data_IF_432538287701
#
_entry.id   IF_432538287701
#
_cell.length_a   1.000
_cell.length_b   1.000
_cell.length_c   1.000
_cell.angle_alpha   90.00
_cell.angle_beta   90.00
_cell.angle_gamma   90.00
#
_symmetry.space_group_name_H-M   'P 1'
#
loop_
_entity.id
_entity.type
_entity.pdbx_description
1 polymer ?
#
# COMPACT_ATOMS: atom_id res chain seq x y z
N UNK A 1 9.49 14.61 -20.57
CA UNK A 1 8.36 13.97 -20.38
C UNK A 1 7.11 15.11 -19.32
N UNK A 2 6.28 15.27 -19.82
CA UNK A 2 5.45 16.24 -19.14
C UNK A 2 5.15 15.97 -17.66
N UNK A 3 4.79 16.60 -16.62
CA UNK A 3 4.43 16.16 -15.33
C UNK A 3 3.71 15.50 -15.19
N UNK A 4 2.41 15.86 -16.06
CA UNK A 4 1.28 14.50 -16.19
C UNK A 4 0.94 13.04 -15.98
N UNK A 5 2.41 13.44 -17.62
CA UNK A 5 2.71 11.67 -17.86
C UNK A 5 3.67 10.76 -16.77
N UNK A 6 4.16 11.86 -15.82
CA UNK A 6 4.83 10.85 -14.84
C UNK A 6 3.95 10.41 -13.67
N UNK A 7 2.90 11.65 -13.03
CA UNK A 7 2.20 11.63 -12.09
C UNK A 7 1.07 10.07 -12.39
N UNK A 8 0.86 10.08 -13.94
CA UNK A 8 0.10 8.75 -14.58
C UNK A 8 0.57 7.56 -14.27
N UNK A 9 2.23 7.83 -14.60
CA UNK A 9 2.86 6.59 -14.49
C UNK A 9 2.84 6.06 -13.09
N UNK A 10 3.00 6.99 -11.83
CA UNK A 10 3.03 6.81 -10.55
C UNK A 10 1.82 6.22 -9.92
N UNK A 11 0.49 6.69 -10.34
CA UNK A 11 -0.67 5.75 -10.24
C UNK A 11 -0.95 4.71 -10.78
N UNK A 12 -0.65 4.61 -12.03
CA UNK A 12 -0.54 2.83 -12.64
C UNK A 12 0.19 2.23 -12.03
N UNK A 13 1.41 2.74 -11.43
CA UNK A 13 2.33 1.65 -10.67
C UNK A 13 1.29 1.35 -9.13
N UNK A 14 0.98 2.54 -8.54
CA UNK A 14 0.51 2.20 -7.37
C UNK A 14 -0.44 0.93 -7.55
N UNK A 15 -1.57 1.27 -8.25
CA UNK A 15 -2.69 0.50 -9.00
C UNK A 15 -2.28 -1.16 -9.18
N UNK A 16 -0.94 -1.07 -9.90
CA UNK A 16 -0.52 -2.75 -10.10
C UNK A 16 -0.03 -3.41 -9.12
N UNK A 17 0.48 -2.38 -8.34
CA UNK A 17 1.18 -2.79 -7.02
C UNK A 17 0.34 -2.84 -6.10
N UNK A 18 -0.42 -2.53 -5.82
CA UNK A 18 -1.94 -2.72 -4.65
C UNK A 18 -2.55 -4.07 -5.62
N UNK A 19 -2.70 -4.01 -6.52
CA UNK A 19 -3.36 -5.38 -6.74
C UNK A 19 -2.93 -6.59 -6.44
N UNK A 20 -1.79 -6.76 -6.95
CA UNK A 20 -0.97 -7.79 -6.46
C UNK A 20 -0.82 -8.17 -4.90
N UNK A 21 -0.20 -6.67 -4.54
CA UNK A 21 -0.39 -6.58 -2.60
C UNK A 21 -1.74 -7.50 -1.91
N UNK A 22 -2.80 -6.60 -2.55
CA UNK A 22 -4.30 -7.53 -2.06
C UNK A 22 -4.46 -8.95 -2.51
N UNK A 23 -4.12 -9.45 -3.28
CA UNK A 23 -4.08 -10.87 -3.82
C UNK A 23 -3.27 -11.59 -2.67
N UNK A 24 -2.07 -10.80 -2.51
CA UNK A 24 -1.29 -11.89 -1.37
C UNK A 24 -2.16 -12.08 0.13
N UNK A 25 -2.57 -11.22 0.35
CA UNK A 25 -3.18 -11.14 1.56
C UNK A 25 -4.92 -12.21 1.28
N UNK A 26 -5.11 -12.20 0.08
CA UNK A 26 -6.60 -12.95 0.15
C UNK A 26 -5.79 -14.45 -0.38
N UNK A 27 -4.64 -14.32 -0.46
CA UNK A 27 -4.24 -16.16 -1.04
C UNK A 27 -3.64 -16.80 0.19
N UNK A 28 -3.52 -15.97 1.28
CA UNK A 28 -3.19 -16.53 2.99
C UNK A 28 -3.89 -17.66 3.58
N UNK A 29 -4.83 -18.52 3.13
CA UNK A 29 -5.79 -19.32 3.61
C UNK A 29 -6.03 -20.24 3.63
N UNK A 30 -5.99 -21.27 1.80
CA UNK A 30 -6.20 -22.36 2.25
C UNK A 30 -5.78 -22.85 0.62
N UNK A 31 -4.40 -23.84 0.78
CA UNK A 31 -4.29 -24.30 -0.83
C UNK A 31 -5.22 -24.79 -1.52
N UNK A 32 -5.80 -25.27 -1.05
CA UNK A 32 -7.21 -25.81 -1.18
C UNK A 32 -8.29 -24.85 -2.19
N UNK A 33 -8.99 -23.96 -1.47
CA UNK A 33 -9.33 -22.49 -2.03
C UNK A 33 -8.39 -22.17 -3.47
N UNK A 34 -7.28 -21.99 -3.62
CA UNK A 34 -6.69 -21.63 -4.74
C UNK A 34 -6.80 -22.74 -6.09
N UNK A 35 -6.40 -24.00 -5.22
CA UNK A 35 -6.92 -25.25 -6.12
C UNK A 35 -7.94 -25.50 -6.55
N UNK A 36 -9.32 -24.83 -6.19
CA UNK A 36 -10.69 -24.50 -6.44
C UNK A 36 -10.97 -23.35 -7.26
N UNK A 37 -10.12 -22.40 -6.99
CA UNK A 37 -10.13 -21.02 -7.81
C UNK A 37 -11.05 -20.20 -6.79
N UNK A 38 -11.15 -20.65 -5.43
CA UNK A 38 -11.95 -19.72 -4.79
C UNK A 38 -11.02 -18.48 -4.08
N UNK A 39 -10.73 -17.48 -4.97
CA UNK A 39 -10.22 -16.09 -5.06
C UNK A 39 -11.74 -15.36 -4.35
N UNK A 40 -11.87 -14.78 -3.14
CA UNK A 40 -12.75 -13.93 -2.70
C UNK A 40 -12.53 -12.65 -3.86
N UNK A 41 -12.82 -12.70 -4.53
CA UNK A 41 -12.75 -10.77 -5.72
C UNK A 41 -13.52 -9.98 -4.83
N UNK A 42 -14.60 -10.21 -4.04
CA UNK A 42 -15.13 -9.26 -2.54
C UNK A 42 -14.27 -8.70 -1.95
N UNK A 43 -13.62 -9.19 -1.44
CA UNK A 43 -12.40 -9.23 -0.26
C UNK A 43 -11.18 -8.53 -0.87
N UNK A 44 -10.45 -8.81 -2.17
CA UNK A 44 -9.48 -8.64 -3.09
C UNK A 44 -9.70 -6.70 -3.59
N UNK A 45 -11.21 -6.46 -3.70
CA UNK A 45 -11.68 -5.37 -4.05
C UNK A 45 -11.99 -4.23 -2.82
N UNK A 46 -11.78 -4.90 -1.66
CA UNK A 46 -12.26 -4.29 -0.39
C UNK A 46 -10.20 -3.43 0.18
N UNK A 47 -9.64 -4.16 -0.38
CA UNK A 47 -8.62 -4.42 0.04
C UNK A 47 -7.72 -3.75 -0.74
N UNK A 48 -8.07 -3.27 -1.60
CA UNK A 48 -7.26 -2.42 -2.68
C UNK A 48 -7.34 -1.09 -2.64
N UNK A 49 -8.58 -0.56 -2.05
CA UNK A 49 -8.18 0.82 -1.85
C UNK A 49 -7.73 1.86 -0.65
N UNK A 50 -7.56 0.88 0.58
CA UNK A 50 -6.44 0.97 1.58
C UNK A 50 -5.26 0.85 1.14
N UNK A 51 -4.89 -0.45 0.87
CA UNK A 51 -3.42 -0.74 0.41
C UNK A 51 -3.00 0.46 -0.82
N UNK A 52 -3.78 0.87 -1.51
CA UNK A 52 -3.07 1.72 -2.72
C UNK A 52 -3.05 2.96 -2.48
N UNK A 53 -3.71 3.21 -1.23
CA UNK A 53 -3.61 4.53 0.17
C UNK A 53 -2.39 4.56 0.59
N UNK A 54 -2.11 3.35 1.24
CA UNK A 54 -0.54 3.24 1.86
C UNK A 54 0.41 3.07 0.94
N UNK A 55 0.23 2.64 0.06
CA UNK A 55 1.58 2.78 -1.23
C UNK A 55 1.36 4.11 -1.92
N UNK A 56 0.54 4.93 -1.71
CA UNK A 56 1.00 6.57 -2.50
C UNK A 56 1.45 7.11 -0.89
N UNK A 57 1.02 6.97 0.50
CA UNK A 57 2.18 7.65 1.44
C UNK A 57 3.34 7.18 1.06
N UNK A 58 3.38 5.96 1.15
CA UNK A 58 5.26 5.32 0.49
C UNK A 58 5.71 5.91 -0.31
N UNK A 59 5.04 6.25 -0.97
CA UNK A 59 5.54 6.12 -2.42
C UNK A 59 6.20 8.21 -2.51
N UNK A 60 4.79 8.97 -1.41
CA UNK A 60 5.38 10.57 -1.41
C UNK A 60 6.86 10.66 -0.46
N UNK A 61 6.58 9.74 0.80
CA UNK A 61 7.96 10.08 1.33
C UNK A 61 8.95 9.43 0.82
N UNK A 62 9.24 8.64 -0.15
CA UNK A 62 10.07 8.49 -0.56
C UNK A 62 10.47 9.48 -2.07
N UNK A 63 9.39 9.75 -2.57
CA UNK A 63 10.09 11.06 -3.58
C UNK A 63 10.12 12.37 -2.70
N UNK A 64 9.94 12.39 -1.65
CA UNK A 64 10.38 14.31 -0.99
C UNK A 64 11.51 14.08 -1.33
N UNK A 65 12.57 12.88 -0.74
CA UNK A 65 13.37 13.40 -1.18
C UNK A 65 14.84 13.63 -2.43
N UNK A 66 13.74 13.45 -3.62
CA UNK A 66 14.37 13.39 -4.84
C UNK A 66 13.73 14.71 -5.49
N UNK A 67 12.19 14.60 -5.83
CA UNK A 67 11.05 15.24 -6.72
C UNK A 67 9.95 16.00 -5.87
N UNK A 68 10.28 17.38 -4.78
CA UNK A 68 9.34 17.61 -3.95
C UNK A 68 8.10 18.38 -5.02
N UNK A 69 8.02 18.83 -6.55
CA UNK A 69 6.75 18.88 -6.90
C UNK A 69 6.38 17.75 -7.67
N UNK A 70 6.70 16.71 -7.62
CA UNK A 70 6.24 15.54 -7.54
C UNK A 70 5.38 14.48 -6.59
N UNK A 71 6.06 15.00 -5.55
CA UNK A 71 5.15 14.09 -4.02
C UNK A 71 3.98 15.19 -3.73
N UNK A 72 4.23 16.57 -3.95
CA UNK A 72 3.16 17.38 -3.66
C UNK A 72 2.19 17.45 -4.83
N UNK A 73 2.37 17.48 -5.53
CA UNK A 73 1.37 16.84 -6.88
C UNK A 73 0.58 15.57 -6.38
N UNK A 74 1.40 14.48 -6.09
CA UNK A 74 0.73 13.23 -5.54
C UNK A 74 0.54 13.44 -4.30
N UNK A 75 0.51 13.82 -3.38
CA UNK A 75 -0.16 14.22 -1.92
C UNK A 75 -1.49 14.89 -2.08
N UNK A 76 -1.28 15.94 -3.14
CA UNK A 76 -3.05 16.48 -3.41
C UNK A 76 -3.60 15.56 -3.61
N UNK A 77 -3.59 14.50 -4.63
CA UNK A 77 -4.01 13.79 -4.89
C UNK A 77 -4.87 12.52 -4.06
N UNK A 78 -3.38 12.30 -3.21
CA UNK A 78 -4.01 11.63 -1.84
C UNK A 78 -4.81 11.85 -1.41
N UNK A 79 -4.63 13.36 -1.04
CA UNK A 79 -5.31 13.75 0.16
C UNK A 79 -7.11 14.13 -0.55
N UNK A 80 -7.31 13.88 -1.81
CA UNK A 80 -8.45 14.34 -2.08
C UNK A 80 -9.09 12.42 -2.07
N UNK A 81 -8.66 11.46 -2.44
CA UNK A 81 -9.07 10.14 -2.04
C UNK A 81 -8.90 10.09 -0.62
N UNK A 82 -8.04 10.72 0.22
CA UNK A 82 -9.00 10.18 2.17
C UNK A 82 -9.74 10.77 2.40
N UNK A 83 -10.25 12.17 1.55
CA UNK A 83 -11.74 13.11 1.99
C UNK A 83 -13.00 12.31 1.28
N UNK A 84 -12.51 11.02 0.13
CA UNK A 84 -13.93 10.74 -0.39
C UNK A 84 -13.95 9.47 0.44
N UNK A 85 -13.10 8.96 1.01
CA UNK A 85 -13.05 8.07 2.21
C UNK A 85 -13.72 8.65 3.71
N UNK A 86 -13.68 9.67 3.58
CA UNK A 86 -14.53 10.15 4.74
C UNK A 86 -13.19 10.21 5.74
N UNK A 87 -12.22 9.51 5.83
CA UNK A 87 -11.11 9.99 7.09
C UNK A 87 -10.53 11.24 6.94
N UNK A 88 -10.05 11.66 8.54
CA UNK A 88 -9.25 12.99 8.34
C UNK A 88 -8.42 13.54 7.90
N UNK A 89 -8.03 13.76 6.58
CA UNK A 89 -7.06 13.79 5.76
C UNK A 89 -5.50 14.01 6.03
N UNK A 90 -5.72 15.43 7.15
CA UNK A 90 -4.17 16.32 7.27
C UNK A 90 -3.46 14.95 8.02
N UNK A 91 -4.47 14.33 9.08
CA UNK A 91 -3.46 13.23 10.38
C UNK A 91 -3.37 12.03 9.65
N UNK A 92 -4.46 12.09 8.47
CA UNK A 92 -3.86 10.32 8.64
C UNK A 92 -2.43 9.99 7.51
N UNK A 93 -2.55 11.74 6.44
CA UNK A 93 -0.88 11.40 5.66
C UNK A 93 0.47 11.91 6.51
N UNK A 94 -0.17 12.85 7.73
CA UNK A 94 1.22 13.46 8.55
C UNK A 94 1.61 12.23 9.35
N UNK A 95 0.71 11.52 10.42
CA UNK A 95 0.95 10.69 10.73
C UNK A 95 2.47 9.66 10.29
N UNK A 96 1.79 8.99 8.96
CA UNK A 96 2.09 8.16 8.30
C UNK A 96 3.64 8.21 7.67
N UNK A 97 3.92 9.60 6.92
CA UNK A 97 4.84 10.78 6.90
C UNK A 97 6.02 10.88 8.28
N UNK A 98 5.12 11.11 9.44
CA UNK A 98 6.21 11.24 10.55
C UNK A 98 6.61 10.03 11.11
N UNK A 99 5.99 8.72 11.22
CA UNK A 99 6.10 7.73 11.37
C UNK A 99 7.74 6.78 10.61
N UNK A 100 7.72 7.24 8.76
CA UNK A 100 8.81 7.39 8.11
C UNK A 100 9.96 7.99 7.89
N UNK A 101 10.25 9.53 8.66
CA UNK A 101 10.92 10.26 8.88
C UNK A 101 11.45 9.91 10.34
N UNK A 102 11.12 9.54 11.24
CA UNK A 102 11.37 9.44 12.61
C UNK A 102 11.33 8.34 13.51
N UNK A 103 10.82 7.61 12.97
CA UNK A 103 10.55 6.06 13.70
C UNK A 103 11.68 5.45 13.47
N UNK A 104 12.74 5.30 12.60
CA UNK A 104 13.44 3.81 12.43
C UNK A 104 13.57 3.63 10.76
N UNK A 105 13.33 2.13 10.36
CA UNK A 105 13.10 1.80 9.19
C UNK A 105 11.72 1.70 8.57
N UNK A 106 11.78 2.64 7.55
CA UNK A 106 10.67 3.16 6.84
C UNK A 106 10.03 1.71 6.23
N UNK A 107 10.63 0.63 6.15
CA UNK A 107 9.34 -0.55 5.48
C UNK A 107 9.02 -1.09 6.86
N UNK A 108 9.47 -0.86 8.09
CA UNK A 108 8.86 -1.50 9.58
C UNK A 108 7.62 -0.81 9.51
N UNK A 109 7.91 0.47 9.35
CA UNK A 109 6.30 1.68 9.33
C UNK A 109 5.31 0.89 8.22
N UNK A 110 5.83 0.67 6.84
CA UNK A 110 5.12 0.83 5.77
C UNK A 110 4.69 -0.58 6.06
N UNK A 111 4.92 -2.02 6.46
CA UNK A 111 4.39 -3.05 7.31
C UNK A 111 3.08 -2.96 7.99
N UNK A 112 3.53 -2.01 9.15
CA UNK A 112 2.35 -2.15 9.94
C UNK A 112 1.21 -1.53 9.85
N UNK A 113 1.11 -0.22 9.17
CA UNK A 113 0.34 0.57 8.45
C UNK A 113 -0.23 -0.20 7.38
N UNK A 114 -0.07 -1.06 6.92
CA UNK A 114 -0.59 -2.18 5.94
C UNK A 114 -1.57 -3.29 6.25
N UNK A 115 -0.67 -3.81 7.54
CA UNK A 115 -1.37 -4.75 8.24
C UNK A 115 -2.60 -4.12 8.81
N UNK A 116 -2.52 -2.77 9.61
CA UNK A 116 -3.76 -1.87 10.29
C UNK A 116 -4.65 -1.60 9.33
N UNK A 117 -4.25 -1.52 8.00
CA UNK A 117 -5.36 -1.10 7.14
C UNK A 117 -6.06 -2.39 6.38
N UNK A 118 -5.08 -3.82 6.30
CA UNK A 118 -6.10 -4.92 6.21
C UNK A 118 -7.17 -5.55 7.23
N UNK A 119 -6.61 -4.69 8.77
CA UNK A 119 -7.23 -5.69 9.52
C UNK A 119 -8.50 -4.74 9.80
N UNK A 120 -8.54 -2.88 9.87
CA UNK A 120 -9.51 -2.50 10.03
C UNK A 120 -10.80 -3.17 8.94
N UNK A 121 -10.46 -3.65 7.67
CA UNK A 121 -11.04 -3.95 6.52
C UNK A 121 -11.67 -5.16 7.03
N UNK A 122 -10.58 -6.34 7.23
CA UNK A 122 -11.48 -7.45 7.94
C UNK A 122 -12.61 -7.68 8.97
N UNK A 123 -12.35 -6.47 9.79
CA UNK A 123 -13.35 -5.95 11.02
C UNK A 123 -14.66 -5.51 10.13
N UNK A 124 -14.48 -4.73 9.19
CA UNK A 124 -15.46 -4.25 9.04
C UNK A 124 -16.84 -5.26 8.13
N UNK A 125 -15.51 -6.18 7.18
CA UNK A 125 -15.95 -7.14 6.71
C UNK A 125 -16.81 -8.51 7.55
N UNK A 126 -17.00 -8.62 8.64
CA UNK A 126 -16.85 -9.57 9.52
C UNK A 126 -16.58 -11.42 9.30
N UNK A 127 -15.24 -10.65 8.36
CA UNK A 127 -14.51 -11.94 8.33
C UNK A 127 -13.57 -12.50 9.13
N UNK A 128 -13.45 -13.39 9.47
CA UNK A 128 -12.01 -14.42 9.95
C UNK A 128 -10.74 -14.01 9.14
N UNK A 129 -10.19 -12.97 8.73
CA UNK A 129 -8.67 -12.62 8.00
C UNK A 129 -8.27 -13.90 9.25
N UNK A 130 -6.56 -14.45 8.82
CA UNK A 130 -6.27 -15.57 9.75
C UNK A 130 -5.12 -14.56 10.76
N UNK A 131 -6.15 -14.80 11.97
CA UNK A 131 -5.44 -13.59 12.94
C UNK A 131 -3.97 -13.87 13.08
N UNK A 132 -3.20 -14.36 12.98
CA UNK A 132 -1.93 -14.51 12.95
C UNK A 132 -1.01 -13.66 12.29
N UNK A 133 -0.67 -12.51 12.97
CA UNK A 133 0.49 -12.02 12.99
C UNK A 133 1.32 -12.25 11.82
N UNK A 134 1.31 -10.81 10.79
CA UNK A 134 2.86 -11.82 10.34
C UNK A 134 3.96 -11.71 10.65
N UNK A 135 4.38 -12.69 10.05
CA UNK A 135 5.55 -13.39 10.55
C UNK A 135 6.94 -12.64 9.34
N UNK A 136 7.86 -12.42 10.64
CA UNK A 136 9.06 -11.86 10.22
C UNK A 136 10.15 -13.21 9.42
N UNK A 137 9.21 -13.78 8.12
CA UNK A 137 9.83 -14.54 7.75
C UNK A 137 9.63 -15.02 6.05
N UNK A 138 10.70 -15.71 5.10
CA UNK A 138 10.52 -15.87 3.90
C UNK A 138 9.22 -16.75 3.38
N UNK A 139 9.46 -17.12 4.64
CA UNK A 139 7.83 -18.53 4.23
C UNK A 139 6.51 -17.84 4.82
N UNK A 140 6.31 -16.07 5.45
CA UNK A 140 4.77 -15.76 5.19
C UNK A 140 5.15 -14.81 4.32
N UNK A 141 3.54 -15.41 2.85
CA UNK A 141 3.68 -14.37 2.11
C UNK A 141 3.29 -13.17 1.93
N UNK A 142 2.17 -12.76 2.82
CA UNK A 142 1.98 -11.65 3.04
C UNK A 142 3.18 -10.32 3.17
N UNK A 143 4.11 -11.05 4.32
CA UNK A 143 5.55 -10.29 4.83
C UNK A 143 6.54 -10.10 3.36
N UNK A 144 6.54 -11.45 2.31
CA UNK A 144 7.33 -11.04 0.77
C UNK A 144 6.74 -10.15 0.10
N UNK A 145 5.25 -10.42 0.09
CA UNK A 145 4.81 -9.22 -1.12
C UNK A 145 4.90 -8.20 -0.51
N UNK A 146 4.78 -7.56 0.66
CA UNK A 146 4.88 -6.41 1.31
C UNK A 146 6.51 -5.62 1.56
N UNK A 147 7.63 -6.09 1.30
CA UNK A 147 8.93 -6.13 0.66
C UNK A 147 9.31 -5.74 -0.75
N UNK A 148 8.44 -6.80 -1.37
CA UNK A 148 8.37 -6.71 -2.69
C UNK A 148 7.46 -5.78 -3.52
N UNK A 149 6.62 -5.16 -2.60
CA UNK A 149 5.87 -4.22 -3.24
C UNK A 149 6.57 -3.01 -2.73
N UNK A 150 7.22 -2.89 -1.65
CA UNK A 150 8.44 -1.38 -1.25
C UNK A 150 9.55 -1.50 -2.09
N UNK A 151 10.50 -2.75 -2.76
CA UNK A 151 11.64 -2.73 -3.72
C UNK A 151 11.14 -1.79 -4.75
N UNK A 152 9.33 -2.10 -5.27
CA UNK A 152 9.03 -1.59 -6.62
C UNK A 152 8.91 -0.29 -6.25
N UNK A 153 8.11 0.03 -5.49
CA UNK A 153 7.94 1.62 -4.74
C UNK A 153 9.28 1.83 -4.98
N UNK A 154 10.32 1.54 -4.04
CA UNK A 154 11.46 2.42 -4.79
C UNK A 154 12.23 2.65 -6.21
N UNK A 155 12.09 1.61 -6.75
CA UNK A 155 12.75 1.70 -8.40
C UNK A 155 11.55 2.31 -9.10
N UNK A 156 9.77 2.86 -8.89
CA UNK A 156 9.25 4.26 -9.29
C UNK A 156 9.26 4.64 -9.44
N UNK A 157 9.86 4.75 -7.77
CA UNK A 157 10.73 6.57 -7.26
C UNK A 157 12.17 7.03 -8.05
N UNK A 158 12.55 6.16 -8.22
CA UNK A 158 14.03 6.33 -9.42
C UNK A 158 13.96 6.14 -10.60
N UNK A 159 13.15 5.69 -11.04
CA UNK A 159 12.72 5.83 -13.05
C UNK A 159 12.04 7.18 -13.15
N UNK A 160 10.91 7.43 -11.85
CA UNK A 160 10.60 8.68 -12.10
C UNK A 160 11.72 10.09 -12.34
N UNK A 161 12.61 9.76 -11.61
CA UNK A 161 14.04 10.76 -11.79
C UNK A 161 14.75 11.21 -13.36
N UNK A 162 14.20 9.98 -14.30
CA UNK A 162 14.87 9.88 -15.86
C UNK A 162 13.72 10.80 -16.21
#
# INVERSE_FOLDING_TARGET
MAKETRLDYCNRMIGEIATDLSQAYVQDGDFLSLYLGQISTPLQLSLFQPLALELSVFLIYLLKGQQNELADSLRSATAETVRDMGLEDAKFIDERLDCYANQGNPLDCFTDFCQKAVDADAHHLNMEMNDKPIRHAINDRRFVAIHEAASRMEQVARDSIG
#
